data_IF_290311947969
#
_entry.id   IF_290311947969
#
_cell.length_a   1.000
_cell.length_b   1.000
_cell.length_c   1.000
_cell.angle_alpha   90.00
_cell.angle_beta   90.00
_cell.angle_gamma   90.00
#
_symmetry.space_group_name_H-M   'P 1'
#
loop_
_entity.id
_entity.type
_entity.pdbx_description
1 polymer ?
#
# COMPACT_ATOMS: atom_id res chain seq x y z
N UNK A 1 -13.50 -15.99 11.11
CA UNK A 1 -13.04 -15.30 9.92
C UNK A 1 -11.50 -14.51 11.09
N UNK A 2 -10.73 -14.39 10.33
CA UNK A 2 -9.31 -13.96 10.93
C UNK A 2 -9.50 -12.56 10.64
N UNK A 3 -9.35 -11.84 11.61
CA UNK A 3 -9.36 -10.44 11.12
C UNK A 3 -7.70 -9.68 11.03
N UNK A 4 -7.41 -9.14 9.61
CA UNK A 4 -5.97 -8.48 10.09
C UNK A 4 -6.39 -6.97 10.10
N UNK A 5 -5.27 -6.57 11.02
CA UNK A 5 -5.33 -5.23 11.56
C UNK A 5 -4.27 -4.39 10.90
N UNK A 6 -4.39 -3.84 9.77
CA UNK A 6 -3.20 -2.82 9.58
C UNK A 6 -2.98 -1.77 9.84
N UNK A 7 -1.66 -1.39 10.03
CA UNK A 7 -0.69 -0.30 10.45
C UNK A 7 -1.55 1.35 10.03
N UNK A 8 -2.67 1.08 9.01
CA UNK A 8 -3.43 2.40 8.32
C UNK A 8 -4.17 2.58 9.39
N UNK A 9 -4.99 2.23 10.29
CA UNK A 9 -5.93 2.78 11.07
C UNK A 9 -5.01 3.89 12.21
N UNK A 10 -4.03 3.57 12.78
CA UNK A 10 -2.76 4.38 13.50
C UNK A 10 -2.39 5.24 12.79
N UNK A 11 -1.84 5.11 11.71
CA UNK A 11 -1.33 6.03 10.91
C UNK A 11 -2.82 7.41 10.36
N UNK A 12 -3.54 6.77 9.88
CA UNK A 12 -4.56 7.76 10.11
C UNK A 12 -5.11 8.43 11.41
N UNK A 13 -5.05 8.04 12.16
CA UNK A 13 -5.43 9.43 13.44
C UNK A 13 -3.80 9.76 13.46
N UNK A 14 -2.80 9.29 13.60
CA UNK A 14 -1.33 9.82 13.98
C UNK A 14 -1.59 10.91 12.63
N UNK A 15 -1.38 11.01 11.83
CA UNK A 15 -1.33 12.18 10.11
C UNK A 15 -2.65 13.15 11.08
N UNK A 16 -4.04 12.63 11.46
CA UNK A 16 -5.16 13.47 11.21
C UNK A 16 -4.42 14.51 12.53
N UNK A 17 -4.15 13.56 13.74
CA UNK A 17 -3.66 14.78 14.79
C UNK A 17 -2.82 15.85 15.05
N UNK A 18 -1.43 15.18 13.64
CA UNK A 18 -0.51 16.04 13.22
C UNK A 18 -0.70 17.43 12.34
N UNK A 19 -2.16 17.03 11.81
CA UNK A 19 -2.36 18.08 10.99
C UNK A 19 -3.23 19.01 11.71
N UNK A 20 -3.77 18.85 13.02
CA UNK A 20 -4.03 19.76 13.72
C UNK A 20 -3.17 20.52 15.19
N UNK A 21 -1.89 19.68 15.26
CA UNK A 21 -1.20 19.90 16.46
C UNK A 21 0.16 20.88 15.52
N UNK A 22 0.40 20.50 14.43
CA UNK A 22 1.22 21.30 13.81
C UNK A 22 1.37 22.79 13.42
N UNK A 23 -0.17 23.01 12.88
CA UNK A 23 -0.56 24.57 12.36
C UNK A 23 -0.64 25.37 14.11
N UNK A 24 -1.30 24.36 14.92
CA UNK A 24 -1.67 25.51 16.03
C UNK A 24 -0.06 26.04 17.16
N UNK A 25 0.65 25.00 16.27
CA UNK A 25 2.48 25.27 16.89
C UNK A 25 2.97 26.40 16.02
N UNK A 26 2.77 26.38 14.77
CA UNK A 26 2.98 27.35 14.05
C UNK A 26 2.71 28.37 14.54
N UNK A 27 1.26 28.50 14.51
CA UNK A 27 0.56 29.85 14.83
C UNK A 27 1.13 30.43 16.42
N UNK A 28 1.46 29.92 16.86
CA UNK A 28 1.88 30.01 18.64
C UNK A 28 3.26 30.43 18.46
N UNK A 29 3.97 30.23 17.63
CA UNK A 29 5.59 30.69 17.30
C UNK A 29 5.71 31.95 16.52
N UNK A 30 4.96 32.14 15.74
CA UNK A 30 4.25 32.92 14.83
C UNK A 30 3.88 34.33 15.32
N UNK A 31 3.56 33.98 16.49
CA UNK A 31 2.71 35.57 17.51
C UNK A 31 3.79 35.71 18.24
N UNK A 32 5.27 35.13 18.43
CA UNK A 32 6.40 36.16 19.48
C UNK A 32 7.04 36.08 18.37
N UNK A 33 7.88 37.37 18.78
CA UNK A 33 8.82 38.15 18.24
C UNK A 33 9.76 37.45 17.53
N UNK A 34 10.23 37.52 16.40
CA UNK A 34 10.77 36.92 14.92
C UNK A 34 12.09 37.00 15.38
N UNK A 35 13.03 35.52 15.50
CA UNK A 35 14.36 35.23 15.90
C UNK A 35 14.38 33.79 15.47
N UNK A 36 15.93 33.44 15.26
CA UNK A 36 16.10 32.22 15.17
C UNK A 36 15.02 30.96 15.55
N UNK A 37 15.38 31.32 16.98
CA UNK A 37 14.30 30.34 18.29
C UNK A 37 12.47 30.19 17.37
N UNK A 38 12.74 30.94 16.62
CA UNK A 38 11.22 31.26 16.49
C UNK A 38 10.98 30.58 14.88
N UNK A 39 11.95 31.08 14.06
CA UNK A 39 11.51 30.05 12.77
C UNK A 39 11.80 28.86 12.48
N UNK A 40 13.23 28.85 13.14
CA UNK A 40 13.35 27.10 13.12
C UNK A 40 12.39 25.78 13.00
N UNK A 41 11.51 26.13 14.63
CA UNK A 41 10.25 25.39 15.05
C UNK A 41 9.73 25.27 13.81
N UNK A 42 8.58 26.57 13.48
CA UNK A 42 8.09 26.77 12.00
C UNK A 42 8.26 26.01 10.91
N UNK A 43 9.17 26.12 10.89
CA UNK A 43 10.29 25.54 9.51
C UNK A 43 9.77 23.91 9.98
N UNK A 44 10.52 23.34 11.19
CA UNK A 44 10.19 22.17 11.73
C UNK A 44 8.58 21.36 11.09
N UNK A 45 7.62 22.35 11.88
CA UNK A 45 6.41 21.71 11.81
C UNK A 45 5.98 21.63 10.48
N UNK A 46 5.80 22.68 9.27
CA UNK A 46 5.69 22.29 8.07
C UNK A 46 6.77 21.23 7.04
N UNK A 47 7.48 21.39 7.51
CA UNK A 47 8.29 19.93 7.15
C UNK A 47 7.71 19.14 7.80
N UNK A 48 6.90 18.73 8.89
CA UNK A 48 6.25 17.70 9.51
C UNK A 48 4.62 17.31 8.52
N UNK A 49 3.95 18.74 8.33
CA UNK A 49 2.65 18.42 7.56
C UNK A 49 2.95 17.92 6.21
N UNK A 50 3.80 18.96 5.57
CA UNK A 50 4.28 18.20 4.22
C UNK A 50 4.72 16.31 4.24
N UNK A 51 5.78 16.08 4.98
CA UNK A 51 5.65 14.85 5.46
C UNK A 51 4.76 14.01 5.46
N UNK A 52 4.26 14.22 6.52
CA UNK A 52 2.49 13.35 6.71
C UNK A 52 1.53 13.13 5.92
N UNK A 53 1.43 14.42 4.69
CA UNK A 53 0.77 14.58 3.81
C UNK A 53 1.05 13.58 3.12
N UNK A 54 2.82 13.53 2.22
CA UNK A 54 2.95 12.63 1.18
C UNK A 54 3.12 11.19 1.72
N UNK A 55 3.10 10.78 3.26
CA UNK A 55 2.48 9.53 3.46
C UNK A 55 1.63 9.11 4.01
N UNK A 56 0.52 10.18 3.71
CA UNK A 56 -0.53 9.45 3.94
C UNK A 56 -1.19 9.62 2.40
N UNK A 57 -1.08 10.40 1.28
CA UNK A 57 -1.05 10.20 -0.38
C UNK A 57 -0.49 8.95 -0.92
N UNK A 58 0.88 8.99 0.14
CA UNK A 58 1.48 7.22 -0.19
C UNK A 58 0.70 6.06 0.02
N UNK A 59 0.09 6.24 1.35
CA UNK A 59 -0.40 5.31 1.95
C UNK A 59 -2.19 5.08 1.42
N UNK A 60 -2.77 5.77 1.35
CA UNK A 60 -3.82 5.84 0.77
C UNK A 60 -4.40 4.95 -0.63
N UNK A 61 -3.25 4.98 -1.25
CA UNK A 61 -2.99 3.95 -2.50
C UNK A 61 -2.96 2.43 -1.29
N UNK A 62 -2.23 2.64 0.01
CA UNK A 62 -2.15 1.07 0.64
C UNK A 62 -3.19 0.79 1.77
N UNK A 63 -3.97 1.62 2.10
CA UNK A 63 -5.33 1.85 2.68
C UNK A 63 -6.37 0.50 2.53
N UNK A 64 -6.09 -0.84 1.83
CA UNK A 64 -6.76 -1.78 1.77
C UNK A 64 -6.74 -2.62 2.48
N UNK A 65 -7.86 -2.77 3.66
CA UNK A 65 -8.10 -3.74 4.72
C UNK A 65 -8.33 -4.93 3.80
N UNK A 66 -7.39 -6.21 3.62
CA UNK A 66 -7.51 -7.27 3.16
C UNK A 66 -7.79 -8.44 4.46
N UNK A 67 -9.03 -8.90 4.27
CA UNK A 67 -9.43 -10.05 4.65
C UNK A 67 -9.15 -11.51 4.23
N UNK A 68 -9.24 -12.40 3.92
CA UNK A 68 -9.02 -14.00 3.79
C UNK A 68 -9.70 -14.61 4.76
N UNK A 69 -10.52 -15.78 4.12
CA UNK A 69 -11.24 -17.58 4.41
C UNK A 69 -10.26 -18.43 4.02
N UNK A 70 -11.12 -19.26 4.00
CA UNK A 70 -10.64 -20.65 2.61
C UNK A 70 -10.88 -20.31 1.71
N UNK A 71 -11.85 -19.70 1.19
CA UNK A 71 -12.52 -19.80 -0.08
C UNK A 71 -12.39 -18.70 -0.91
N UNK A 72 -12.35 -17.27 0.01
CA UNK A 72 -12.43 -15.91 -0.86
C UNK A 72 -11.18 -15.19 -0.22
N UNK A 73 -10.71 -13.93 -1.23
CA UNK A 73 -9.87 -12.75 -0.36
C UNK A 73 -11.30 -11.45 -0.54
N UNK A 74 -10.98 -10.52 0.17
CA UNK A 74 -12.22 -9.43 0.48
C UNK A 74 -11.31 -8.63 0.92
N UNK A 75 -11.23 -7.61 -0.10
CA UNK A 75 -10.57 -6.13 0.53
C UNK A 75 -11.41 -4.87 0.72
N UNK A 76 -11.79 -4.36 1.46
CA UNK A 76 -12.51 -3.53 1.96
C UNK A 76 -11.40 -2.06 2.09
N UNK A 77 -11.88 -0.74 1.51
CA UNK A 77 -11.69 0.92 1.14
C UNK A 77 -12.77 1.10 1.21
N UNK A 78 -12.65 2.17 2.80
CA UNK A 78 -13.86 2.81 3.18
C UNK A 78 -15.15 2.19 2.73
N UNK A 79 -15.99 2.60 1.92
CA UNK A 79 -17.12 2.29 1.33
C UNK A 79 -17.24 0.90 -0.04
N UNK A 80 -16.29 0.58 -0.24
CA UNK A 80 -16.22 0.20 -1.71
C UNK A 80 -15.58 -1.63 -0.89
N UNK A 81 -16.05 -2.47 -1.69
CA UNK A 81 -15.88 -3.74 -0.98
C UNK A 81 -15.26 -4.41 -2.62
N UNK A 82 -14.28 -5.04 -2.71
CA UNK A 82 -13.91 -5.84 -3.77
C UNK A 82 -14.07 -7.63 -3.24
N UNK A 83 -14.44 -8.18 -3.99
CA UNK A 83 -14.27 -9.70 -3.09
C UNK A 83 -13.50 -10.69 -4.48
N UNK A 84 -12.77 -11.73 -4.67
CA UNK A 84 -12.42 -12.82 -5.43
C UNK A 84 -12.36 -14.19 -4.38
N UNK A 85 -13.05 -15.29 -5.02
CA UNK A 85 -12.68 -16.53 -4.92
C UNK A 85 -11.36 -16.82 -5.35
N UNK A 86 -10.71 -17.79 -4.43
CA UNK A 86 -9.53 -18.08 -5.18
C UNK A 86 -9.49 -18.99 -5.98
N UNK A 87 -10.73 -19.68 -6.55
CA UNK A 87 -10.68 -20.71 -8.08
C UNK A 87 -10.67 -19.54 -9.01
N UNK A 88 -11.66 -18.47 -8.47
CA UNK A 88 -11.42 -17.28 -9.41
C UNK A 88 -10.44 -16.95 -10.01
N UNK A 89 -9.28 -17.00 -9.21
CA UNK A 89 -7.99 -15.78 -9.81
C UNK A 89 -6.98 -16.69 -10.52
N UNK A 90 -6.95 -16.28 -12.07
CA UNK A 90 -6.31 -16.79 -12.76
C UNK A 90 -4.88 -16.37 -12.93
N UNK A 91 -4.64 -15.00 -12.45
CA UNK A 91 -3.44 -14.53 -13.22
C UNK A 91 -3.28 -13.53 -11.34
N UNK A 92 -1.44 -13.70 -11.08
CA UNK A 92 -1.26 -13.10 -9.88
C UNK A 92 -0.08 -11.81 -10.61
N UNK A 93 -0.16 -10.62 -10.28
CA UNK A 93 1.00 -9.30 -10.70
C UNK A 93 1.49 -9.26 -10.08
N UNK A 94 2.84 -9.27 -9.87
CA UNK A 94 3.77 -8.82 -8.63
C UNK A 94 4.76 -7.39 -8.94
N UNK A 95 4.28 -6.29 -8.63
CA UNK A 95 4.33 -4.76 -8.34
C UNK A 95 5.44 -4.73 -7.39
N UNK A 96 6.50 -4.58 -7.48
CA UNK A 96 7.18 -3.71 -6.19
C UNK A 96 6.98 -4.98 -4.86
N UNK A 97 6.43 -4.24 -3.76
CA UNK A 97 5.56 -4.81 -2.45
C UNK A 97 4.23 -5.64 -2.69
N UNK A 98 3.64 -5.09 -3.97
CA UNK A 98 2.62 -5.33 -3.82
C UNK A 98 1.84 -6.60 -4.87
N UNK A 99 1.19 -7.30 -4.52
CA UNK A 99 0.31 -8.28 -5.38
C UNK A 99 -0.95 -8.27 -6.01
N UNK A 100 -1.10 -8.18 -7.15
CA UNK A 100 -2.67 -7.67 -7.62
C UNK A 100 -3.46 -8.82 -8.13
N UNK A 101 -4.52 -9.17 -7.69
CA UNK A 101 -5.04 -10.15 -7.97
C UNK A 101 -6.26 -10.31 -8.50
N UNK A 102 -5.94 -10.87 -10.21
CA UNK A 102 -7.18 -10.96 -11.11
C UNK A 102 -7.68 -12.30 -11.42
N UNK A 103 -9.02 -12.13 -12.34
CA UNK A 103 -9.14 -12.98 -13.10
C UNK A 103 -9.11 -13.20 -14.54
N UNK A 104 -9.00 -11.90 -14.73
CA UNK A 104 -8.61 -11.31 -16.42
C UNK A 104 -7.15 -11.22 -16.63
N UNK A 105 -6.82 -11.41 -17.72
CA UNK A 105 -5.45 -11.31 -18.51
C UNK A 105 -5.81 -9.97 -18.67
N UNK A 106 -4.59 -8.94 -18.55
CA UNK A 106 -4.71 -7.70 -19.37
C UNK A 106 -3.68 -7.85 -20.31
N UNK A 107 -2.52 -8.92 -20.61
CA UNK A 107 -1.63 -8.67 -21.60
C UNK A 107 -0.63 -7.79 -21.29
N UNK A 108 -0.22 -7.87 -19.87
CA UNK A 108 0.89 -6.64 -19.74
C UNK A 108 2.03 -7.42 -20.61
N UNK A 109 2.94 -6.27 -20.91
CA UNK A 109 3.91 -6.54 -21.75
C UNK A 109 5.15 -6.46 -20.54
N UNK A 110 5.62 -7.26 -20.12
CA UNK A 110 6.38 -7.03 -18.40
C UNK A 110 7.94 -6.95 -19.29
N UNK A 111 8.79 -5.75 -19.76
CA UNK A 111 10.45 -5.88 -19.54
C UNK A 111 10.75 -6.02 -18.23
N UNK A 112 11.86 -6.98 -17.95
CA UNK A 112 12.80 -6.49 -16.97
C UNK A 112 12.75 -5.04 -16.58
N UNK A 113 12.73 -4.50 -15.22
CA UNK A 113 13.12 -3.58 -14.63
C UNK A 113 11.84 -2.00 -15.48
N UNK A 114 10.70 -2.23 -14.97
CA UNK A 114 9.62 -1.09 -15.06
C UNK A 114 10.10 -0.21 -14.78
N UNK A 115 9.85 0.95 -15.88
CA UNK A 115 9.88 2.68 -15.07
C UNK A 115 9.13 3.16 -14.31
N UNK A 116 9.45 4.06 -13.68
CA UNK A 116 8.15 4.33 -12.78
C UNK A 116 7.32 4.98 -13.47
N UNK A 117 7.31 5.54 -14.57
CA UNK A 117 5.75 6.00 -15.75
C UNK A 117 5.32 4.76 -15.87
N UNK A 118 5.90 3.43 -16.45
CA UNK A 118 5.00 2.26 -16.38
C UNK A 118 4.33 1.49 -15.40
N UNK A 119 4.80 1.69 -14.31
CA UNK A 119 4.22 1.30 -13.03
C UNK A 119 3.27 2.00 -12.65
N UNK A 120 3.18 3.12 -12.87
CA UNK A 120 1.62 4.05 -12.88
C UNK A 120 0.98 4.04 -13.89
N UNK A 121 1.45 3.82 -14.97
CA UNK A 121 0.22 2.90 -15.91
C UNK A 121 -0.51 1.99 -15.69
N UNK A 122 0.19 0.90 -15.00
CA UNK A 122 -0.23 -0.53 -14.29
C UNK A 122 -1.43 -0.43 -13.34
N UNK A 123 -0.80 -0.05 -12.75
CA UNK A 123 -1.53 0.84 -11.36
C UNK A 123 -3.21 1.13 -11.54
N UNK A 124 -3.16 1.99 -12.99
CA UNK A 124 -4.23 2.39 -13.28
C UNK A 124 -4.79 1.58 -14.15
N UNK A 125 -4.30 0.77 -14.74
CA UNK A 125 -5.07 -0.51 -15.71
C UNK A 125 -5.58 -1.57 -14.21
N UNK A 126 -4.97 -1.93 -13.81
CA UNK A 126 -4.96 -2.76 -12.63
C UNK A 126 -5.90 -2.05 -11.34
N UNK A 127 -6.67 -0.73 -11.52
CA UNK A 127 -7.20 -0.09 -10.53
C UNK A 127 -8.63 -0.88 -9.71
N UNK A 128 -8.81 -1.50 -10.56
CA UNK A 128 -10.09 -1.89 -10.14
C UNK A 128 -10.25 -3.20 -9.86
N UNK A 129 -8.97 -4.27 -9.77
CA UNK A 129 -8.81 -5.31 -9.17
C UNK A 129 -8.05 -5.09 -7.27
N UNK A 130 -8.29 -6.83 -7.04
CA UNK A 130 -8.22 -6.71 -5.97
C UNK A 130 -6.47 -6.41 -5.60
N UNK A 131 -5.85 -5.74 -4.71
CA UNK A 131 -4.48 -5.43 -4.88
C UNK A 131 -4.25 -5.70 -3.15
N UNK A 132 -3.37 -6.25 -2.74
CA UNK A 132 -2.57 -6.53 -1.88
C UNK A 132 -1.57 -6.05 -1.49
N UNK A 133 -1.19 -5.30 -0.61
CA UNK A 133 0.37 -5.11 0.10
C UNK A 133 0.87 -5.89 0.86
N UNK A 134 1.93 -6.17 0.35
CA UNK A 134 2.84 -7.13 1.17
C UNK A 134 3.89 -6.70 1.79
N UNK A 135 3.31 -6.87 3.58
CA UNK A 135 4.24 -6.55 4.78
C UNK A 135 5.54 -7.36 4.78
N UNK A 136 6.99 -6.83 4.95
CA UNK A 136 8.25 -7.17 4.43
C UNK A 136 7.87 -8.00 6.08
N UNK A 137 7.20 -7.99 6.90
CA UNK A 137 7.32 -8.76 8.34
C UNK A 137 6.39 -9.20 8.45
N UNK A 138 5.62 -9.89 7.94
CA UNK A 138 4.71 -11.17 7.34
C UNK A 138 4.65 -11.59 6.10
N UNK A 139 5.04 -12.88 6.06
CA UNK A 139 5.51 -13.97 5.44
C UNK A 139 4.67 -15.13 5.32
N UNK A 140 3.70 -14.69 6.13
CA UNK A 140 2.00 -15.89 6.31
C UNK A 140 1.23 -15.60 5.37
N UNK A 141 0.99 -15.06 5.34
CA UNK A 141 0.13 -14.03 4.17
C UNK A 141 0.26 -14.46 2.32
N UNK A 142 1.08 -14.01 2.43
CA UNK A 142 1.53 -14.18 0.62
C UNK A 142 2.08 -15.90 0.16
N UNK A 143 2.27 -16.88 1.52
CA UNK A 143 2.36 -17.96 1.37
C UNK A 143 1.14 -18.50 0.86
N UNK A 144 0.21 -18.41 1.88
CA UNK A 144 -1.40 -18.53 1.73
C UNK A 144 -1.85 -18.03 0.22
N UNK A 145 -1.68 -16.80 -0.04
CA UNK A 145 -2.37 -16.57 -1.67
C UNK A 145 -1.77 -17.23 -2.28
N UNK A 146 -0.49 -18.16 -2.50
CA UNK A 146 0.68 -18.68 -3.34
C UNK A 146 -0.25 -19.87 -3.13
N UNK A 147 -0.29 -20.60 -2.03
CA UNK A 147 -0.74 -21.98 -2.48
C UNK A 147 -2.05 -22.15 -2.35
N UNK A 148 -3.26 -21.48 -1.68
CA UNK A 148 -4.83 -21.15 -2.69
C UNK A 148 -4.54 -20.66 -3.69
N UNK A 149 -3.77 -20.16 -4.46
CA UNK A 149 -3.88 -19.60 -5.95
C UNK A 149 -2.39 -20.53 -6.80
N UNK A 150 -2.48 -21.36 -6.61
CA UNK A 150 -1.43 -22.44 -7.03
C UNK A 150 -1.19 -22.57 -8.46
N UNK A 151 -2.69 -22.19 -9.08
CA UNK A 151 -2.57 -22.71 -10.65
C UNK A 151 -2.82 -21.27 -11.36
N UNK A 152 -2.77 -20.34 -10.57
CA UNK A 152 -2.80 -18.85 -11.38
C UNK A 152 -1.44 -18.42 -11.73
N UNK A 153 -1.12 -17.73 -13.12
CA UNK A 153 -0.54 -17.34 -14.15
C UNK A 153 0.45 -16.04 -13.24
N UNK A 154 1.33 -16.20 -12.73
CA UNK A 154 2.75 -15.49 -11.86
C UNK A 154 3.03 -14.36 -12.56
N UNK A 155 2.88 -13.12 -12.60
CA UNK A 155 3.58 -12.18 -14.00
C UNK A 155 4.29 -11.22 -13.08
N UNK A 156 5.08 -11.22 -12.91
CA UNK A 156 6.95 -10.39 -12.73
C UNK A 156 6.98 -9.25 -13.37
N UNK A 157 6.89 -7.80 -12.44
CA UNK A 157 6.23 -6.78 -13.17
C UNK A 157 7.52 -5.78 -12.59
N UNK A 158 8.56 -6.37 -11.87
CA UNK A 158 9.84 -5.56 -11.14
C UNK A 158 9.57 -5.33 -9.50
N UNK A 159 10.21 -6.99 -9.24
CA UNK A 159 10.08 -7.40 -7.72
C UNK A 159 11.69 -6.71 -7.64
N UNK A 160 12.37 -5.89 -7.33
CA UNK A 160 13.59 -5.13 -6.81
C UNK A 160 14.19 -6.14 -5.52
N UNK A 161 13.21 -5.89 -4.96
CA UNK A 161 13.88 -6.22 -3.51
C UNK A 161 13.77 -8.19 -3.30
N UNK A 162 15.10 -8.27 -2.89
CA UNK A 162 15.33 -9.73 -2.97
C UNK A 162 14.55 -10.89 -1.70
N UNK A 163 14.22 -10.15 -0.58
CA UNK A 163 13.17 -10.26 0.20
C UNK A 163 12.12 -10.89 -0.29
N UNK A 164 11.41 -9.71 -1.25
CA UNK A 164 10.25 -9.98 -1.85
C UNK A 164 10.21 -10.98 -2.97
N UNK A 165 11.11 -10.96 -3.19
CA UNK A 165 11.08 -12.29 -4.32
C UNK A 165 11.09 -13.59 -3.78
N UNK A 166 12.14 -13.91 -2.42
CA UNK A 166 12.10 -14.90 -1.94
C UNK A 166 10.88 -15.09 -0.72
N UNK A 167 9.42 -13.94 -0.78
CA UNK A 167 8.21 -14.43 -0.04
C UNK A 167 7.50 -15.24 -1.22
N UNK A 168 8.03 -14.80 -2.67
CA UNK A 168 7.00 -15.71 -3.24
C UNK A 168 7.49 -16.34 -4.04
N UNK A 169 8.53 -16.56 -3.97
CA UNK A 169 9.45 -18.08 -4.42
C UNK A 169 9.06 -19.12 -2.86
N UNK A 170 8.21 -19.77 -3.41
CA UNK A 170 7.99 -21.19 -2.70
C UNK A 170 8.43 -21.93 -3.30
N UNK A 171 9.80 -22.64 -2.59
CA UNK A 171 10.24 -23.92 -2.69
C UNK A 171 9.28 -24.56 -1.63
#
# INVERSE_FOLDING_TARGET
MKKYNNIANHVNFAIGLMNVVAPVMIVFFAMKSPSIDTIIPMILFICMIVTGDFMYFYLLDHWYLTYYDEHKIVQKWFKKEKKIDFEEVKYLYFIGTMVIVSAHDFKINAKNDVSFKERRRLLRILKNELCISINVYDKAFPKILLRKCFKAVKINLGVKEKICKEMFELN
#
